data_IF_272031714848
#
_entry.id   IF_272031714848
#
_cell.length_a   1.000
_cell.length_b   1.000
_cell.length_c   1.000
_cell.angle_alpha   90.00
_cell.angle_beta   90.00
_cell.angle_gamma   90.00
#
_symmetry.space_group_name_H-M   'P 1'
#
loop_
_entity.id
_entity.type
_entity.pdbx_description
1 polymer ?
#
# COMPACT_ATOMS: atom_id res chain seq x y z
N UNK A 1 -3.90 50.31 -17.38
CA UNK A 1 -3.02 49.63 -17.55
C UNK A 1 -3.20 48.43 -16.00
N UNK A 2 -3.71 48.63 -14.91
CA UNK A 2 -3.03 47.72 -13.85
C UNK A 2 -4.24 47.14 -13.91
N UNK A 3 -5.57 46.69 -13.83
CA UNK A 3 -6.37 46.19 -13.91
C UNK A 3 -6.44 45.00 -14.47
N UNK A 4 -5.88 45.05 -16.05
CA UNK A 4 -5.71 43.56 -16.75
C UNK A 4 -5.09 42.28 -16.17
N UNK A 5 -3.45 42.82 -15.71
CA UNK A 5 -2.58 42.17 -15.16
C UNK A 5 -3.25 41.22 -13.87
N UNK A 6 -3.93 42.28 -13.03
CA UNK A 6 -4.18 41.45 -11.92
C UNK A 6 -5.36 40.43 -11.73
N UNK A 7 -6.36 40.77 -12.72
CA UNK A 7 -7.09 39.25 -13.29
C UNK A 7 -6.21 38.43 -14.00
N UNK A 8 -5.50 38.61 -14.86
CA UNK A 8 -4.61 37.38 -14.96
C UNK A 8 -3.63 36.41 -14.14
N UNK A 9 -3.41 37.18 -13.35
CA UNK A 9 -2.54 36.39 -12.17
C UNK A 9 -3.57 35.96 -11.17
N UNK A 10 -4.87 36.51 -10.93
CA UNK A 10 -5.56 36.01 -10.13
C UNK A 10 -6.41 34.46 -11.03
N UNK A 11 -6.23 34.70 -12.01
CA UNK A 11 -6.96 33.39 -13.02
C UNK A 11 -5.68 31.99 -12.87
N UNK A 12 -4.49 32.69 -13.10
CA UNK A 12 -3.52 31.42 -12.92
C UNK A 12 -3.15 31.17 -11.85
N UNK A 13 -3.76 31.60 -10.55
CA UNK A 13 -3.23 31.59 -8.97
C UNK A 13 -4.24 30.13 -8.70
N UNK A 14 -5.19 30.52 -9.40
CA UNK A 14 -6.48 29.27 -9.47
C UNK A 14 -6.38 27.61 -9.51
N UNK A 15 -5.12 27.76 -11.07
CA UNK A 15 -5.15 26.79 -11.43
C UNK A 15 -3.81 25.23 -11.00
N UNK A 16 -3.19 26.09 -9.91
CA UNK A 16 -2.29 25.34 -8.81
C UNK A 16 -3.04 24.63 -7.68
N UNK A 17 -4.41 24.38 -7.86
CA UNK A 17 -4.94 23.57 -6.14
C UNK A 17 -5.62 22.56 -6.90
N UNK A 18 -5.32 21.88 -8.08
CA UNK A 18 -5.84 20.37 -7.99
C UNK A 18 -4.97 19.58 -7.99
N UNK A 19 -4.50 19.80 -6.72
CA UNK A 19 -3.98 18.44 -5.85
C UNK A 19 -4.89 18.15 -5.45
N UNK A 20 -5.22 17.01 -6.08
CA UNK A 20 -6.33 16.23 -5.38
C UNK A 20 -5.74 15.65 -3.92
N UNK A 21 -6.47 15.75 -2.74
CA UNK A 21 -5.51 15.09 -2.03
C UNK A 21 -5.58 13.67 -2.33
N UNK A 22 -4.12 13.18 -2.35
CA UNK A 22 -3.88 11.61 -3.22
C UNK A 22 -4.36 11.26 -1.08
N UNK A 23 -5.11 10.76 -0.49
CA UNK A 23 -5.64 9.95 0.10
C UNK A 23 -3.99 9.01 1.01
N UNK A 24 -3.39 9.79 1.66
CA UNK A 24 -2.19 9.45 1.64
C UNK A 24 -2.31 7.91 2.28
N UNK A 25 -1.79 6.84 2.08
CA UNK A 25 -1.82 5.38 2.32
C UNK A 25 -1.97 5.08 3.61
N UNK A 26 -3.06 4.88 4.32
CA UNK A 26 -2.93 4.13 5.89
C UNK A 26 -2.91 2.76 6.35
N UNK A 27 -2.34 2.71 7.23
CA UNK A 27 -2.28 1.43 7.44
C UNK A 27 -3.58 0.45 7.95
N UNK A 28 -4.89 1.46 8.12
CA UNK A 28 -5.84 0.33 8.58
C UNK A 28 -6.44 0.33 7.07
N UNK A 29 -6.12 0.58 5.79
CA UNK A 29 -6.12 0.12 4.28
C UNK A 29 -5.80 -1.06 4.08
N UNK A 30 -4.34 -1.13 4.81
CA UNK A 30 -3.43 -2.31 4.35
C UNK A 30 -3.70 -3.58 5.20
N UNK A 31 -4.13 -3.37 6.80
CA UNK A 31 -4.82 -4.43 7.58
C UNK A 31 -6.10 -4.42 7.20
N UNK A 32 -6.76 -3.82 6.59
CA UNK A 32 -8.28 -4.48 5.70
C UNK A 32 -7.85 -5.11 4.91
N UNK A 33 -7.01 -4.43 3.96
CA UNK A 33 -6.72 -5.42 2.42
C UNK A 33 -5.81 -6.96 2.70
N UNK A 34 -5.05 -6.89 3.98
CA UNK A 34 -4.37 -8.22 4.30
C UNK A 34 -5.45 -9.46 5.36
N UNK A 35 -6.42 -8.59 6.17
CA UNK A 35 -7.15 -9.89 6.81
C UNK A 35 -7.67 -11.17 6.54
N UNK A 36 -8.16 -10.86 5.21
CA UNK A 36 -8.41 -12.32 4.61
C UNK A 36 -7.11 -13.11 4.00
N UNK A 37 -5.82 -12.47 4.52
CA UNK A 37 -4.78 -13.65 4.39
C UNK A 37 -4.18 -14.43 5.45
N UNK A 38 -4.66 -14.15 6.55
CA UNK A 38 -4.46 -14.16 7.64
C UNK A 38 -4.39 -16.25 7.99
N UNK A 39 -5.09 -16.72 7.56
CA UNK A 39 -5.55 -18.21 7.42
C UNK A 39 -4.55 -18.88 6.67
N UNK A 40 -3.93 -18.70 5.53
CA UNK A 40 -2.64 -18.52 4.72
C UNK A 40 -1.14 -18.31 5.48
N UNK A 41 -1.30 -17.16 6.03
CA UNK A 41 -0.02 -16.80 6.42
C UNK A 41 0.13 -17.74 7.69
N UNK A 42 -1.04 -17.99 8.68
CA UNK A 42 -0.43 -18.95 9.57
C UNK A 42 -0.70 -20.08 9.33
N UNK A 43 -0.75 -20.49 8.26
CA UNK A 43 -0.54 -21.77 7.63
C UNK A 43 -1.70 -22.53 8.16
N UNK A 44 -2.71 -22.42 8.46
CA UNK A 44 -4.72 -22.93 8.90
C UNK A 44 -5.10 -23.16 7.56
N UNK A 45 -4.76 -22.37 6.86
CA UNK A 45 -4.90 -22.61 5.19
C UNK A 45 -3.92 -22.75 4.28
N UNK A 46 -4.04 -23.85 3.23
CA UNK A 46 -3.11 -24.63 2.61
C UNK A 46 -2.93 -23.56 1.36
N UNK A 47 -3.59 -22.33 0.34
CA UNK A 47 -3.62 -21.82 -0.39
C UNK A 47 -4.40 -20.51 0.19
N UNK A 48 -4.26 -19.07 -0.09
CA UNK A 48 -4.60 -18.28 -0.78
C UNK A 48 -5.92 -17.83 -1.02
N UNK A 49 -7.23 -17.32 -0.43
CA UNK A 49 -8.74 -17.54 -1.04
C UNK A 49 -8.77 -16.46 -1.85
N UNK A 50 -9.60 -16.08 -2.75
CA UNK A 50 -9.98 -15.06 -3.58
C UNK A 50 -9.64 -13.15 -2.86
N UNK A 51 -10.60 -13.36 -1.59
CA UNK A 51 -10.95 -12.08 -1.12
C UNK A 51 -8.75 -11.41 -1.03
N UNK A 52 -8.21 -12.66 0.10
CA UNK A 52 -6.91 -12.12 0.37
C UNK A 52 -5.71 -11.77 -0.64
N UNK A 53 -6.20 -12.92 -2.07
CA UNK A 53 -6.03 -12.03 -3.53
C UNK A 53 -6.23 -10.62 -4.13
N UNK A 54 -7.51 -10.30 -3.95
CA UNK A 54 -8.14 -8.96 -3.86
C UNK A 54 -7.51 -8.10 -3.26
N UNK A 55 -7.30 -8.23 -1.85
CA UNK A 55 -6.74 -7.41 -0.90
C UNK A 55 -5.05 -7.18 -1.14
N UNK A 56 -4.19 -8.43 -1.70
CA UNK A 56 -2.85 -7.96 -2.43
C UNK A 56 -3.17 -7.27 -3.95
N UNK A 57 -3.99 -7.69 -4.52
CA UNK A 57 -4.37 -6.79 -5.65
C UNK A 57 -4.48 -5.12 -5.18
N UNK A 58 -5.53 -5.02 -4.31
CA UNK A 58 -5.43 -3.27 -3.82
C UNK A 58 -4.35 -2.55 -3.18
N UNK A 59 -3.37 -3.41 -2.36
CA UNK A 59 -2.13 -3.03 -2.00
C UNK A 59 -1.42 -2.62 -3.06
N UNK A 60 -0.95 -3.27 -4.11
CA UNK A 60 -0.47 -2.42 -5.45
C UNK A 60 -0.88 -1.53 -6.04
N UNK A 61 -2.65 -1.20 -5.73
CA UNK A 61 -2.78 -0.26 -6.24
C UNK A 61 -2.70 1.28 -5.59
N UNK A 62 -2.50 0.85 -4.58
CA UNK A 62 -1.88 2.05 -3.35
C UNK A 62 -0.36 2.49 -3.38
N UNK A 63 0.55 1.64 -4.08
CA UNK A 63 2.06 1.79 -4.11
C UNK A 63 2.24 2.62 -5.30
N UNK A 64 1.39 3.61 -5.70
CA UNK A 64 1.94 4.52 -6.86
C UNK A 64 3.19 5.34 -6.61
N UNK A 65 3.73 5.68 -5.63
CA UNK A 65 4.71 6.51 -5.76
C UNK A 65 5.95 5.77 -4.56
N UNK A 66 7.49 5.93 -5.17
CA UNK A 66 8.37 5.69 -3.72
C UNK A 66 7.99 5.91 -2.27
N UNK A 67 7.02 7.19 -2.01
CA UNK A 67 6.63 7.56 -0.91
C UNK A 67 5.32 5.98 -0.39
N UNK A 68 4.74 6.29 -1.45
CA UNK A 68 3.65 5.29 -0.92
C UNK A 68 4.16 3.54 -0.69
N UNK A 69 5.16 3.01 -1.56
CA UNK A 69 6.40 1.68 -1.54
C UNK A 69 6.80 1.90 0.39
N UNK A 70 6.94 3.07 0.36
CA UNK A 70 8.00 3.06 2.08
C UNK A 70 6.55 3.08 2.97
N UNK A 71 5.41 3.63 2.80
CA UNK A 71 4.53 3.99 3.63
C UNK A 71 3.96 2.49 3.94
N UNK A 72 3.19 2.00 2.95
CA UNK A 72 2.99 0.19 2.28
C UNK A 72 3.59 -0.74 3.27
N UNK A 73 5.37 -0.59 3.14
CA UNK A 73 6.57 -1.26 3.99
C UNK A 73 6.06 -0.80 5.49
N UNK A 74 6.28 0.26 5.81
CA UNK A 74 6.03 -0.03 7.27
C UNK A 74 4.70 0.09 7.97
N UNK A 75 3.21 -0.25 7.30
CA UNK A 75 2.32 -0.33 7.64
C UNK A 75 2.40 -2.26 7.18
N UNK A 76 2.76 -2.91 6.28
CA UNK A 76 2.69 -4.47 6.23
C UNK A 76 3.65 -4.95 7.28
N UNK A 77 4.64 -4.41 7.50
CA UNK A 77 5.40 -4.89 8.21
C UNK A 77 4.90 -5.08 9.83
N UNK A 78 4.00 -3.56 10.58
CA UNK A 78 3.16 -3.24 11.60
C UNK A 78 1.89 -4.42 11.72
N UNK A 79 1.63 -4.77 10.41
CA UNK A 79 0.63 -5.95 10.48
C UNK A 79 0.97 -6.93 10.73
N UNK A 80 1.77 -7.36 9.73
CA UNK A 80 2.49 -8.74 10.20
C UNK A 80 3.03 -9.11 11.78
N UNK A 81 3.56 -7.55 12.23
CA UNK A 81 4.31 -8.00 14.05
C UNK A 81 3.26 -8.23 14.85
N UNK A 82 1.69 -8.06 14.77
CA UNK A 82 0.74 -8.38 15.45
C UNK A 82 0.43 -9.94 15.29
N UNK A 83 0.47 -10.80 14.41
CA UNK A 83 0.58 -12.00 14.09
C UNK A 83 2.01 -12.78 14.69
N UNK A 84 1.92 -13.35 15.67
CA UNK A 84 3.48 -14.06 16.23
C UNK A 84 3.69 -15.03 15.49
N UNK A 85 2.67 -15.90 14.90
CA UNK A 85 2.61 -17.40 14.11
C UNK A 85 2.70 -17.08 12.68
N UNK A 86 2.97 -16.06 12.33
CA UNK A 86 2.93 -15.45 10.76
C UNK A 86 3.85 -17.11 9.95
N UNK A 87 3.72 -17.59 8.70
CA UNK A 87 5.04 -18.28 8.44
C UNK A 87 5.59 -16.97 7.39
N UNK A 88 7.44 -16.85 7.64
CA UNK A 88 7.85 -16.25 6.51
C UNK A 88 8.27 -16.55 5.13
N UNK A 89 7.77 -18.09 5.34
CA UNK A 89 8.03 -18.41 3.75
C UNK A 89 6.48 -18.57 2.94
N UNK A 90 5.07 -18.24 3.91
CA UNK A 90 4.13 -18.08 3.36
C UNK A 90 3.92 -16.80 2.97
N UNK A 91 4.08 -16.00 3.72
CA UNK A 91 4.57 -13.94 3.84
C UNK A 91 5.23 -13.76 2.27
N UNK A 92 6.16 -14.64 2.22
CA UNK A 92 7.24 -14.38 0.88
C UNK A 92 6.25 -15.03 -0.44
N UNK A 93 5.75 -16.38 -0.09
CA UNK A 93 5.17 -16.84 -1.10
C UNK A 93 3.65 -16.05 -2.26
N UNK A 94 3.17 -15.29 -0.84
CA UNK A 94 1.79 -14.81 -1.22
C UNK A 94 2.09 -13.93 -2.18
N UNK A 95 2.46 -12.65 -2.84
CA UNK A 95 2.01 -11.71 -3.90
C UNK A 95 2.17 -13.16 -5.59
N UNK A 96 3.24 -13.90 -5.15
CA UNK A 96 3.28 -14.84 -6.23
C UNK A 96 2.60 -15.95 -6.27
N UNK A 97 1.89 -16.59 -5.06
CA UNK A 97 0.68 -17.00 -5.44
C UNK A 97 -0.80 -16.15 -5.94
N UNK A 98 -0.76 -14.95 -5.81
CA UNK A 98 -2.47 -14.39 -6.01
C UNK A 98 -1.56 -14.11 -7.12
N UNK A 99 -0.71 -14.14 -7.92
CA UNK A 99 -0.07 -13.70 -9.25
C UNK A 99 -0.36 -12.33 -9.64
N UNK A 100 0.50 -11.58 -8.39
CA UNK A 100 0.64 -10.22 -8.35
C UNK A 100 2.31 -9.34 -8.24
N UNK A 101 2.61 -8.50 -8.52
CA UNK A 101 4.08 -8.26 -8.28
C UNK A 101 3.40 -6.85 -7.42
N UNK A 102 3.44 -6.53 -6.40
CA UNK A 102 3.47 -5.60 -5.30
C UNK A 102 4.24 -4.85 -5.05
N UNK A 103 5.33 -4.98 -5.14
CA UNK A 103 6.63 -4.06 -5.12
C UNK A 103 7.15 -4.12 -3.44
N UNK A 104 6.43 -4.62 -2.89
CA UNK A 104 6.35 -4.56 -1.42
C UNK A 104 6.86 -5.35 -0.71
N UNK A 105 7.56 -6.07 0.20
CA UNK A 105 7.79 -7.53 0.79
C UNK A 105 6.58 -7.41 1.85
N UNK A 106 6.07 -8.49 1.86
CA UNK A 106 5.22 -9.10 2.64
C UNK A 106 5.85 -9.65 4.50
N UNK A 107 6.42 -8.77 5.08
CA UNK A 107 7.57 -9.95 6.11
C UNK A 107 7.81 -8.33 7.23
N UNK A 108 8.02 -9.74 8.05
CA UNK A 108 8.06 -9.09 9.52
C UNK A 108 9.45 -8.38 10.04
N UNK A 109 10.45 -8.20 9.17
CA UNK A 109 11.64 -8.00 9.42
C UNK A 109 12.14 -7.25 8.55
N UNK A 110 11.60 -6.75 7.28
CA UNK A 110 12.38 -6.17 6.31
C UNK A 110 12.45 -4.43 6.53
N UNK A 111 13.53 -4.00 6.17
CA UNK A 111 14.15 -2.57 6.59
C UNK A 111 12.92 -1.81 5.56
N UNK A 112 12.15 -1.26 5.92
CA UNK A 112 11.81 -0.02 4.88
C UNK A 112 12.66 0.78 4.23
N UNK A 113 13.62 1.33 4.83
CA UNK A 113 14.11 2.41 4.29
C UNK A 113 14.94 1.95 3.13
N UNK A 114 14.30 0.56 2.89
CA UNK A 114 15.62 0.45 1.56
C UNK A 114 14.60 -0.22 -0.04
N UNK A 115 13.20 0.38 0.54
CA UNK A 115 11.99 -0.15 -0.84
C UNK A 115 11.55 1.45 -1.18
N UNK A 116 11.83 1.50 -2.73
CA UNK A 116 11.35 2.75 -3.39
C UNK A 116 11.06 2.06 -4.60
#
# INVERSE_FOLDING_TARGET
MKGGVMLVAAALAMVMFMVRPGEALTCAQVDTALAPCIPFLTGSAPAPESGCCDGVKSIKSMVASPADKQAACNCVKEAANRYTNIKDDAASALPSKCGVDIGVPISRSVDCTKVY
#
